data_IF_173536222925
#
_entry.id   IF_173536222925
#
_cell.length_a   1.000
_cell.length_b   1.000
_cell.length_c   1.000
_cell.angle_alpha   90.00
_cell.angle_beta   90.00
_cell.angle_gamma   90.00
#
_symmetry.space_group_name_H-M   'P 1'
#
loop_
_entity.id
_entity.type
_entity.pdbx_description
1 polymer ?
#
# COMPACT_ATOMS: atom_id res chain seq x y z
N UNK A 1 -13.33 -7.29 -33.21
CA UNK A 1 -12.60 -6.69 -32.00
C UNK A 1 -12.52 -7.26 -31.02
N UNK A 2 -13.41 -8.25 -30.40
CA UNK A 2 -13.57 -8.94 -29.19
C UNK A 2 -12.73 -9.71 -29.17
N UNK A 3 -12.93 -10.84 -30.35
CA UNK A 3 -12.21 -12.38 -30.30
C UNK A 3 -10.38 -12.12 -30.17
N UNK A 4 -9.88 -10.81 -30.54
CA UNK A 4 -8.38 -10.72 -30.68
C UNK A 4 -7.94 -10.45 -29.48
N UNK A 5 -9.00 -9.68 -28.37
CA UNK A 5 -8.74 -9.30 -27.04
C UNK A 5 -8.84 -10.44 -25.96
N UNK A 6 -9.85 -11.56 -26.52
CA UNK A 6 -9.91 -12.67 -25.55
C UNK A 6 -8.81 -13.66 -25.88
N UNK A 7 -7.97 -13.88 -27.33
CA UNK A 7 -6.78 -14.80 -27.27
C UNK A 7 -5.66 -14.15 -26.65
N UNK A 8 -5.53 -12.90 -26.31
CA UNK A 8 -4.27 -11.97 -26.09
C UNK A 8 -4.37 -12.20 -24.20
N UNK A 9 -5.84 -11.91 -23.96
CA UNK A 9 -6.15 -12.42 -22.68
C UNK A 9 -5.91 -14.14 -22.48
N UNK A 10 -5.83 -14.71 -23.12
CA UNK A 10 -5.82 -16.31 -23.25
C UNK A 10 -4.25 -16.52 -23.41
N UNK A 11 -3.64 -15.97 -23.62
CA UNK A 11 -2.26 -15.77 -23.94
C UNK A 11 -1.18 -15.29 -22.39
N UNK A 12 -1.58 -13.92 -22.20
CA UNK A 12 -1.39 -13.75 -20.81
C UNK A 12 -1.65 -14.48 -19.76
N UNK A 13 -2.32 -15.33 -19.71
CA UNK A 13 -3.05 -16.09 -18.38
C UNK A 13 -1.86 -17.36 -18.53
N UNK A 14 -1.98 -18.41 -19.69
CA UNK A 14 -0.77 -19.20 -20.18
C UNK A 14 0.29 -18.99 -19.44
N UNK A 15 1.25 -17.37 -19.34
CA UNK A 15 2.19 -16.95 -19.34
C UNK A 15 2.10 -16.16 -18.04
N UNK A 16 1.68 -16.63 -17.24
CA UNK A 16 1.31 -15.82 -15.63
C UNK A 16 2.62 -16.88 -15.29
N UNK A 17 2.77 -18.32 -14.92
CA UNK A 17 4.02 -18.90 -14.45
C UNK A 17 5.35 -18.59 -15.04
N UNK A 18 5.17 -17.86 -16.32
CA UNK A 18 6.78 -17.49 -16.45
C UNK A 18 6.70 -16.30 -15.68
N UNK A 19 6.07 -15.40 -15.75
CA UNK A 19 5.95 -14.53 -14.75
C UNK A 19 6.46 -14.37 -13.51
N UNK A 20 5.94 -15.46 -12.92
CA UNK A 20 6.10 -15.92 -11.07
C UNK A 20 7.82 -16.10 -11.09
N UNK A 21 8.45 -16.74 -12.32
CA UNK A 21 9.58 -17.32 -12.44
C UNK A 21 10.92 -16.21 -12.50
N UNK A 22 10.25 -14.50 -12.71
CA UNK A 22 10.89 -13.55 -12.73
C UNK A 22 11.78 -13.40 -11.58
N UNK A 23 12.86 -12.45 -11.37
CA UNK A 23 13.34 -11.97 -9.81
C UNK A 23 12.70 -11.05 -9.02
N UNK A 24 12.45 -11.31 -7.70
CA UNK A 24 12.04 -10.40 -7.38
C UNK A 24 12.30 -8.95 -7.13
N UNK A 25 13.45 -8.84 -7.68
CA UNK A 25 14.11 -7.44 -7.76
C UNK A 25 13.09 -6.39 -9.18
N UNK A 26 13.27 -7.76 -9.95
CA UNK A 26 12.41 -7.04 -11.18
C UNK A 26 11.37 -7.07 -11.08
N UNK A 27 10.55 -7.93 -10.25
CA UNK A 27 9.02 -7.69 -9.90
C UNK A 27 8.82 -6.62 -9.22
N UNK A 28 9.15 -6.27 -8.33
CA UNK A 28 9.45 -4.75 -7.23
C UNK A 28 9.81 -3.61 -8.49
N UNK A 29 10.55 -3.67 -9.20
CA UNK A 29 10.84 -2.74 -10.11
C UNK A 29 9.61 -1.99 -11.06
N UNK A 30 9.12 -3.24 -11.57
CA UNK A 30 7.73 -3.59 -12.61
C UNK A 30 6.83 -2.56 -11.78
N UNK A 31 6.19 -3.15 -10.15
CA UNK A 31 5.05 -2.05 -9.56
C UNK A 31 5.84 -0.82 -9.59
N UNK A 32 7.04 -0.69 -9.24
CA UNK A 32 7.62 0.45 -9.02
C UNK A 32 7.06 1.29 -10.08
N UNK A 33 7.35 0.70 -11.29
CA UNK A 33 6.95 1.95 -12.16
C UNK A 33 5.45 2.31 -13.36
N UNK A 34 4.74 1.08 -12.38
CA UNK A 34 3.16 1.11 -12.04
C UNK A 34 2.71 1.83 -11.39
N UNK A 35 3.06 2.01 -10.07
CA UNK A 35 3.07 3.35 -9.14
C UNK A 35 3.30 4.54 -9.51
N UNK A 36 4.78 4.32 -10.41
CA UNK A 36 5.28 5.98 -10.83
C UNK A 36 4.39 6.57 -11.65
N UNK A 37 3.93 5.80 -12.99
CA UNK A 37 2.65 6.46 -13.92
C UNK A 37 1.64 6.00 -13.76
N UNK A 38 1.09 6.06 -12.79
CA UNK A 38 -0.16 6.80 -11.97
C UNK A 38 -1.27 5.67 -12.30
N UNK A 39 -0.49 4.51 -12.76
CA UNK A 39 -1.24 3.69 -13.56
C UNK A 39 -2.67 2.59 -13.07
N UNK A 40 -1.73 2.30 -11.42
CA UNK A 40 -1.71 1.15 -10.74
C UNK A 40 -3.31 0.82 -10.06
N UNK A 41 -4.53 1.68 -9.89
CA UNK A 41 -5.48 2.10 -9.71
C UNK A 41 -6.69 1.64 -11.12
N UNK A 42 -6.01 1.95 -11.99
CA UNK A 42 -6.78 1.67 -13.06
C UNK A 42 -6.82 0.24 -13.09
N UNK A 43 -5.51 -0.31 -13.11
CA UNK A 43 -5.61 -1.94 -13.32
C UNK A 43 -6.16 -2.57 -12.43
N UNK A 44 -6.32 -2.15 -11.27
CA UNK A 44 -7.19 -2.41 -10.28
C UNK A 44 -8.94 -2.48 -9.99
N UNK A 45 -8.80 -1.44 -11.00
CA UNK A 45 -10.44 -1.61 -12.11
C UNK A 45 -11.27 -2.25 -12.80
N UNK A 46 -9.98 -2.80 -13.51
CA UNK A 46 -9.94 -3.75 -14.49
C UNK A 46 -9.92 -5.08 -14.20
N UNK A 47 -11.18 -5.84 -13.99
CA UNK A 47 -11.15 -7.34 -13.35
C UNK A 47 -10.07 -8.08 -13.73
N UNK A 48 -9.62 -8.16 -15.55
CA UNK A 48 -8.42 -9.10 -15.83
C UNK A 48 -7.35 -9.04 -15.24
N UNK A 49 -7.05 -7.76 -15.61
CA UNK A 49 -5.73 -6.95 -14.82
C UNK A 49 -5.49 -7.11 -13.14
N UNK A 50 -6.58 -6.72 -12.16
CA UNK A 50 -6.68 -7.34 -11.18
C UNK A 50 -6.19 -8.73 -10.57
N UNK A 51 -6.98 -9.89 -11.42
CA UNK A 51 -6.22 -11.23 -11.27
C UNK A 51 -5.55 -11.61 -11.51
N UNK A 52 -4.67 -10.87 -12.73
CA UNK A 52 -3.50 -10.28 -13.02
C UNK A 52 -2.36 -10.54 -11.72
N UNK A 53 -2.52 -9.07 -11.01
CA UNK A 53 -1.73 -8.85 -10.11
C UNK A 53 -1.83 -9.78 -8.57
N UNK A 54 -3.45 -10.36 -8.55
CA UNK A 54 -3.39 -11.04 -7.37
C UNK A 54 -2.28 -12.40 -7.93
N UNK A 55 -1.97 -12.85 -8.77
CA UNK A 55 -1.70 -14.06 -9.39
C UNK A 55 -0.16 -14.15 -8.89
N UNK A 56 0.34 -12.30 -9.53
CA UNK A 56 1.73 -12.31 -9.03
C UNK A 56 2.51 -12.07 -8.01
N UNK A 57 1.29 -10.73 -7.19
CA UNK A 57 1.73 -10.79 -6.08
C UNK A 57 0.57 -11.22 -4.83
N UNK A 58 0.61 -12.58 -4.06
CA UNK A 58 -0.10 -13.18 -3.50
C UNK A 58 -0.16 -12.61 -2.12
N UNK A 59 0.73 -11.72 -2.18
CA UNK A 59 1.23 -10.76 -0.98
C UNK A 59 0.06 -9.83 -0.52
N UNK A 60 -0.89 -8.98 -1.67
CA UNK A 60 -1.10 -8.16 -1.59
C UNK A 60 -2.39 -8.28 -1.14
N UNK A 61 -2.32 -8.44 0.09
CA UNK A 61 -3.70 -8.78 0.81
C UNK A 61 -4.98 -7.83 1.13
N UNK A 62 -4.74 -6.17 0.48
CA UNK A 62 -5.39 -5.42 0.77
C UNK A 62 -5.73 -4.58 -0.39
N UNK A 63 -5.46 -5.67 -1.66
CA UNK A 63 -5.46 -4.71 -3.02
C UNK A 63 -7.35 -4.51 -3.13
N UNK A 64 -7.95 -5.08 -2.71
CA UNK A 64 -9.14 -4.87 -2.71
C UNK A 64 -9.86 -3.24 -2.67
N UNK A 65 -9.25 -2.87 -1.09
CA UNK A 65 -8.83 -1.18 -1.06
C UNK A 65 -8.98 -0.21 -2.13
N UNK A 66 -8.03 -1.19 -3.26
CA UNK A 66 -7.74 0.10 -4.40
C UNK A 66 -8.62 0.65 -5.58
N UNK A 67 -9.85 -0.91 -5.15
CA UNK A 67 -11.30 -0.76 -6.24
C UNK A 67 -12.31 0.31 -5.49
N UNK A 68 -11.84 0.19 -3.99
CA UNK A 68 -13.26 1.13 -3.48
C UNK A 68 -12.04 2.63 -2.76
N UNK A 69 -11.50 2.98 -3.34
CA UNK A 69 -10.98 4.42 -2.84
C UNK A 69 -11.99 5.66 -3.23
N UNK A 70 -12.03 6.49 -1.96
CA UNK A 70 -13.01 7.57 -2.61
C UNK A 70 -11.70 8.50 -2.81
N UNK A 71 -12.27 10.22 -3.71
CA UNK A 71 -11.60 10.95 -4.81
C UNK A 71 -10.37 11.55 -4.37
N UNK A 72 -10.62 11.89 -2.80
CA UNK A 72 -9.60 12.22 -2.30
C UNK A 72 -8.11 11.25 -2.28
N UNK A 73 -8.44 10.29 -1.62
CA UNK A 73 -7.53 8.90 -1.54
C UNK A 73 -6.98 8.73 -3.29
N UNK A 74 -7.53 8.92 -4.37
CA UNK A 74 -7.57 8.37 -5.58
C UNK A 74 -6.37 9.40 -6.11
N UNK A 75 -6.51 10.72 -5.65
CA UNK A 75 -5.84 12.05 -6.10
C UNK A 75 -4.47 12.23 -5.17
N UNK A 76 -4.82 11.70 -4.28
CA UNK A 76 -3.67 11.87 -3.32
C UNK A 76 -2.71 10.39 -3.05
N UNK A 77 -2.99 9.39 -3.77
CA UNK A 77 -2.53 8.30 -3.21
C UNK A 77 -0.37 8.35 -4.30
N UNK A 78 -0.53 9.13 -5.62
CA UNK A 78 0.68 9.07 -5.92
C UNK A 78 1.37 10.15 -5.33
N UNK A 79 1.05 11.37 -4.93
CA UNK A 79 2.32 11.85 -4.08
C UNK A 79 2.57 11.16 -2.43
N UNK A 80 2.26 10.67 -2.47
CA UNK A 80 2.92 9.22 -1.16
C UNK A 80 4.16 8.72 -1.79
N UNK A 81 4.88 8.37 -1.02
CA UNK A 81 6.27 7.26 -1.40
C UNK A 81 5.83 6.04 -1.78
N UNK A 82 6.67 5.61 -2.68
CA UNK A 82 6.55 3.91 -3.28
C UNK A 82 6.46 2.81 -1.50
N UNK A 83 6.70 3.34 -0.32
CA UNK A 83 6.96 2.36 1.15
C UNK A 83 5.96 2.76 1.54
N UNK A 84 5.06 3.35 1.63
CA UNK A 84 3.90 3.75 2.46
C UNK A 84 2.97 2.64 1.64
N UNK A 85 2.92 3.05 -0.47
CA UNK A 85 2.14 2.52 -1.29
C UNK A 85 1.96 0.90 -0.87
N UNK A 86 3.30 0.53 -0.77
CA UNK A 86 3.82 -1.06 -0.23
C UNK A 86 2.85 -1.63 1.15
N UNK A 87 2.93 -0.29 2.02
CA UNK A 87 2.92 -0.63 3.39
C UNK A 87 0.86 -1.03 3.17
N UNK A 88 0.22 -0.18 2.41
CA UNK A 88 -1.30 -0.56 2.12
C UNK A 88 -1.52 -1.51 1.24
N UNK A 89 -0.84 -2.27 0.49
CA UNK A 89 -0.80 -3.58 -0.07
C UNK A 89 -0.46 -4.48 1.22
N UNK A 90 0.35 -4.71 1.73
CA UNK A 90 0.49 -6.11 2.42
C UNK A 90 0.53 -6.07 3.75
N UNK A 91 -0.28 -5.07 4.21
CA UNK A 91 -0.42 -4.70 6.04
C UNK A 91 -1.89 -5.83 6.06
N UNK A 92 -1.62 -6.39 7.25
CA UNK A 92 -2.63 -7.42 7.80
C UNK A 92 -2.11 -8.03 8.72
N UNK A 93 -3.17 -8.68 9.66
CA UNK A 93 -3.01 -9.34 11.26
C UNK A 93 -2.03 -10.70 11.18
N UNK A 94 -1.51 -11.02 10.24
CA UNK A 94 -0.44 -11.99 9.78
C UNK A 94 0.99 -11.69 9.90
N UNK A 95 1.84 -12.55 9.57
CA UNK A 95 3.13 -12.26 8.98
C UNK A 95 3.57 -12.06 7.98
N UNK A 96 2.26 -11.95 7.00
CA UNK A 96 2.38 -11.66 5.60
C UNK A 96 3.38 -10.95 5.19
N UNK A 97 3.60 -9.61 5.60
CA UNK A 97 4.44 -8.43 5.68
C UNK A 97 6.04 -9.06 5.95
N UNK A 98 6.24 -9.79 6.73
CA UNK A 98 7.30 -10.25 6.92
C UNK A 98 7.99 -11.01 6.11
N UNK A 99 7.38 -12.12 5.24
CA UNK A 99 7.27 -13.12 4.44
C UNK A 99 7.64 -11.93 2.38
N UNK A 100 6.92 -11.06 2.90
CA UNK A 100 7.07 -10.15 1.61
C UNK A 100 8.42 -9.42 1.60
N UNK A 101 8.72 -8.90 2.87
CA UNK A 101 10.07 -8.72 3.02
C UNK A 101 11.36 -9.34 3.02
N UNK A 102 11.11 -10.38 2.82
CA UNK A 102 12.07 -11.66 2.72
C UNK A 102 12.30 -11.73 1.43
N UNK A 103 10.81 -11.85 0.58
CA UNK A 103 11.25 -12.53 -0.52
C UNK A 103 11.25 -11.36 -1.51
N UNK A 104 11.04 -10.08 -1.67
CA UNK A 104 11.53 -9.14 -1.83
C UNK A 104 12.77 -7.87 -1.54
N UNK A 105 13.27 -8.43 -0.87
CA UNK A 105 15.05 -7.92 -0.28
C UNK A 105 14.65 -6.63 0.08
N UNK A 106 13.41 -6.48 0.99
CA UNK A 106 13.17 -4.93 1.34
C UNK A 106 14.16 -4.09 2.30
N UNK A 107 15.13 -3.23 1.94
CA UNK A 107 15.95 -2.96 3.30
C UNK A 107 14.97 -2.38 4.36
N UNK A 108 16.12 -2.75 5.62
CA UNK A 108 15.71 -2.28 7.19
C UNK A 108 15.17 -1.19 7.48
N UNK A 109 15.43 -0.23 6.62
CA UNK A 109 15.08 1.14 6.75
C UNK A 109 13.43 1.38 6.81
N UNK A 110 12.91 0.42 5.16
CA UNK A 110 11.60 0.52 4.60
C UNK A 110 11.00 -0.46 5.78
N UNK A 111 11.18 -1.70 6.01
CA UNK A 111 11.07 -2.86 7.20
C UNK A 111 9.89 -1.72 7.71
N UNK A 112 11.18 -1.14 8.90
CA UNK A 112 11.43 -0.39 9.93
C UNK A 112 9.66 0.54 9.66
N UNK A 113 9.83 1.20 8.89
CA UNK A 113 8.76 2.13 8.52
C UNK A 113 7.20 1.51 8.33
N UNK A 114 7.19 0.16 7.70
CA UNK A 114 6.24 -0.17 7.53
C UNK A 114 5.79 -0.83 8.64
N UNK A 115 6.13 -1.88 9.52
CA UNK A 115 6.72 -2.55 10.87
C UNK A 115 5.91 -1.24 11.65
N UNK A 116 6.35 -0.08 11.49
CA UNK A 116 5.50 0.80 12.73
C UNK A 116 4.34 1.04 11.95
N UNK A 117 3.57 0.93 11.33
CA UNK A 117 2.29 1.36 10.92
C UNK A 117 1.58 -0.51 11.43
N UNK A 118 2.28 -1.67 11.22
CA UNK A 118 1.36 -2.51 11.49
C UNK A 118 1.59 -2.64 13.04
N UNK A 119 2.46 -2.26 14.14
CA UNK A 119 2.36 -2.14 14.88
C UNK A 119 1.05 -1.41 15.86
N UNK A 120 1.30 -0.40 15.25
CA UNK A 120 0.26 0.97 15.95
C UNK A 120 -1.37 0.00 15.41
N UNK A 121 -2.04 -0.32 14.43
CA UNK A 121 -3.26 -0.99 14.16
C UNK A 121 -3.60 -2.46 14.40
N UNK A 122 -2.10 -3.29 14.39
CA UNK A 122 -2.67 -4.35 14.36
C UNK A 122 -2.37 -5.19 15.63
N UNK A 123 -1.63 -4.51 16.79
CA UNK A 123 -0.76 -4.88 17.85
C UNK A 123 -2.13 -5.16 18.66
N UNK A 124 -1.96 -5.87 19.63
CA UNK A 124 -3.50 -5.66 20.63
C UNK A 124 -2.36 -5.34 22.02
N UNK A 125 -1.35 -4.56 21.98
CA UNK A 125 -1.01 -3.77 23.51
C UNK A 125 -1.27 -2.41 23.07
N UNK A 126 -1.09 -1.41 21.95
CA UNK A 126 -1.37 0.09 21.92
C UNK A 126 -2.57 0.01 21.94
N UNK A 127 -3.09 1.39 22.43
CA UNK A 127 -4.41 2.23 22.73
C UNK A 127 -4.24 2.88 21.40
N UNK A 128 -4.58 2.62 20.12
CA UNK A 128 -5.23 3.02 18.64
C UNK A 128 -5.46 3.84 18.24
N UNK A 129 -5.74 5.16 19.61
CA UNK A 129 -6.31 6.49 19.65
C UNK A 129 -5.72 7.38 19.23
N UNK A 130 -5.81 8.12 17.91
CA UNK A 130 -5.34 9.07 17.47
C UNK A 130 -6.09 10.94 18.01
N UNK A 131 -5.39 10.10 19.52
CA UNK A 131 -5.64 11.39 20.36
C UNK A 131 -4.36 12.75 20.65
N UNK A 132 -4.67 13.96 20.90
CA UNK A 132 -3.08 14.48 20.92
C UNK A 132 -2.15 14.39 21.47
N UNK A 133 -2.44 13.52 22.79
CA UNK A 133 -1.03 12.49 23.68
C UNK A 133 -0.44 11.88 22.82
N UNK A 134 -1.42 10.89 22.38
CA UNK A 134 -1.01 9.61 21.56
C UNK A 134 0.09 9.88 20.14
N UNK A 135 -0.47 11.36 19.60
CA UNK A 135 -0.12 11.72 18.24
C UNK A 135 1.44 12.29 18.88
N UNK A 136 1.23 12.87 19.77
CA UNK A 136 2.67 13.82 20.03
C UNK A 136 3.56 12.32 21.10
N UNK A 137 3.38 11.77 20.88
CA UNK A 137 4.57 10.52 21.76
C UNK A 137 4.98 9.57 20.39
N UNK A 138 4.28 9.37 19.32
CA UNK A 138 4.45 9.06 17.92
C UNK A 138 5.46 9.60 17.69
N UNK A 139 4.84 11.35 17.36
CA UNK A 139 5.97 12.15 16.59
C UNK A 139 7.32 12.23 17.50
N UNK A 140 7.54 12.30 19.09
CA UNK A 140 8.33 12.54 19.78
C UNK A 140 9.37 10.75 19.27
N UNK A 141 8.77 10.01 19.18
CA UNK A 141 9.87 8.80 19.28
C UNK A 141 9.89 8.15 17.66
N UNK A 142 9.21 7.99 16.76
CA UNK A 142 9.11 7.77 15.27
C UNK A 142 8.81 9.31 14.40
N UNK A 143 9.37 10.14 14.72
CA UNK A 143 9.75 11.38 14.13
C UNK A 143 8.45 11.42 12.98
N UNK A 144 8.07 13.12 12.63
CA UNK A 144 6.96 13.05 11.88
C UNK A 144 6.71 12.51 10.63
N UNK A 145 7.87 12.00 9.93
CA UNK A 145 7.33 11.08 8.73
C UNK A 145 6.67 9.64 9.15
N UNK A 146 6.57 9.18 10.45
CA UNK A 146 6.29 8.07 10.81
C UNK A 146 4.86 8.64 11.37
N UNK A 147 4.75 9.73 12.09
CA UNK A 147 3.41 9.92 12.08
C UNK A 147 2.69 10.26 11.47
N UNK A 148 3.11 10.67 10.24
CA UNK A 148 2.19 11.24 8.95
C UNK A 148 1.44 9.99 7.82
N UNK A 149 2.73 8.89 8.17
CA UNK A 149 2.34 7.35 7.80
C UNK A 149 1.19 6.69 8.40
N UNK A 150 1.10 6.62 9.30
CA UNK A 150 0.19 6.45 10.82
C UNK A 150 -1.20 7.00 10.00
N UNK A 151 -0.90 8.14 10.12
CA UNK A 151 -2.59 8.96 9.73
C UNK A 151 -2.96 9.11 8.36
N UNK A 152 -2.08 9.09 7.25
CA UNK A 152 -2.63 8.41 6.13
C UNK A 152 -3.01 7.27 6.07
N UNK A 153 -2.59 6.38 6.68
CA UNK A 153 -2.92 4.54 6.55
C UNK A 153 -4.17 4.49 7.27
N UNK A 154 -4.40 5.54 7.98
CA UNK A 154 -5.91 5.45 8.83
C UNK A 154 -7.34 5.90 8.04
N UNK A 155 -6.52 7.20 7.14
CA UNK A 155 -7.29 7.68 6.15
C UNK A 155 -7.43 6.30 4.91
N UNK A 156 -6.47 6.02 3.98
CA UNK A 156 -7.03 4.65 2.79
C UNK A 156 -7.72 3.53 3.31
N UNK A 157 -7.89 3.48 4.35
CA UNK A 157 -8.07 2.20 4.69
C UNK A 157 -9.40 2.37 5.61
N UNK A 158 -9.95 3.61 5.93
CA UNK A 158 -11.38 4.27 6.54
C UNK A 158 -12.18 4.11 5.60
N UNK A 159 -13.32 3.76 5.89
CA UNK A 159 -14.63 3.65 4.95
C UNK A 159 -15.41 5.31 4.81
N UNK A 160 -14.79 5.68 6.11
CA UNK A 160 -15.49 7.20 6.09
C UNK A 160 -14.47 7.99 5.75
N UNK A 161 -14.45 9.61 4.98
CA UNK A 161 -13.50 10.43 4.69
C UNK A 161 -13.75 11.27 6.25
N UNK A 162 -12.80 11.68 6.62
CA UNK A 162 -11.92 12.24 7.72
C UNK A 162 -11.52 13.54 7.96
N UNK A 163 -11.99 14.98 7.67
CA UNK A 163 -11.03 15.67 7.41
C UNK A 163 -10.67 16.69 8.27
N UNK A 164 -11.33 16.27 9.84
CA UNK A 164 -9.76 16.66 11.09
C UNK A 164 -8.49 15.35 10.82
N UNK A 165 -8.67 14.34 10.32
CA UNK A 165 -6.97 13.62 9.72
C UNK A 165 -6.42 14.47 9.01
N UNK A 166 -7.27 14.86 8.11
CA UNK A 166 -6.42 15.75 6.80
C UNK A 166 -5.53 17.06 7.23
N UNK A 167 -6.63 17.63 8.19
CA UNK A 167 -6.06 18.79 8.82
C UNK A 167 -4.93 18.70 9.94
N UNK A 168 -4.95 17.34 10.57
CA UNK A 168 -3.78 16.89 11.59
C UNK A 168 -2.44 16.67 10.59
N UNK A 169 -2.53 15.95 9.73
CA UNK A 169 -1.39 15.75 8.68
C UNK A 169 -0.76 16.96 7.92
N UNK A 170 -1.45 17.72 7.52
CA UNK A 170 -1.62 19.05 7.06
C UNK A 170 -0.50 19.73 8.17
N UNK A 171 -1.27 20.02 9.50
CA UNK A 171 -0.54 21.17 10.59
C UNK A 171 1.45 19.80 10.96
N UNK A 172 1.27 18.65 11.14
CA UNK A 172 2.33 18.07 10.74
C UNK A 172 3.44 18.10 10.08
N UNK A 173 2.61 18.24 8.18
CA UNK A 173 3.81 18.49 7.34
C UNK A 173 4.33 19.39 7.98
N UNK A 174 3.74 21.09 8.20
CA UNK A 174 4.02 22.54 7.99
C UNK A 174 4.53 22.82 9.32
N UNK A 175 4.94 22.03 10.03
CA UNK A 175 4.99 22.76 11.74
C UNK A 175 6.85 22.24 11.68
N UNK A 176 7.85 22.87 11.58
CA UNK A 176 9.20 22.92 11.69
C UNK A 176 9.49 22.13 13.06
#
# INVERSE_FOLDING_TARGET
KNDHQLEIKKIIKKNIVGIKKLSSERLLDELKKTFKSNCFIKLCEIDFSYEIICAVFPEFKQIELFRKLNDYTKNNLYSLDFTFFLSILILDKTDNSDYFFYKFNISKKKQKRIKLIKEFFFSKKQSTKLNAQNLRKISYFNGKEGLVDILNYKIFTSKKFDKNLINQINYFKNKE
#
